data_IF_763908573550
#
_entry.id   IF_763908573550
#
_cell.length_a   1.000
_cell.length_b   1.000
_cell.length_c   1.000
_cell.angle_alpha   90.00
_cell.angle_beta   90.00
_cell.angle_gamma   90.00
#
_symmetry.space_group_name_H-M   'P 1'
#
loop_
_entity.id
_entity.type
_entity.pdbx_description
1 polymer ?
#
# COMPACT_ATOMS: atom_id res chain seq x y z
N UNK A 1 -8.50 12.45 2.46
CA UNK A 1 -7.30 12.59 1.40
C UNK A 1 -7.94 11.44 0.77
N UNK A 2 -7.73 11.29 -0.71
CA UNK A 2 -7.71 9.83 -1.77
C UNK A 2 -6.37 9.83 -2.56
N UNK A 3 -5.04 8.90 -2.36
CA UNK A 3 -3.81 9.43 -2.96
C UNK A 3 -4.23 7.65 -3.93
N UNK A 4 -3.37 8.36 -5.29
CA UNK A 4 -3.27 7.03 -6.50
C UNK A 4 -2.10 7.27 -6.49
N UNK A 5 -1.02 7.28 -5.68
CA UNK A 5 0.02 7.42 -6.02
C UNK A 5 1.23 7.12 -4.91
N UNK A 6 1.67 6.06 -4.52
CA UNK A 6 2.20 5.64 -3.13
C UNK A 6 3.74 6.22 -2.75
N UNK A 7 4.50 7.38 -3.95
CA UNK A 7 5.37 8.37 -3.69
C UNK A 7 4.38 9.60 -3.02
N UNK A 8 3.30 9.73 -3.18
CA UNK A 8 3.04 10.91 -2.86
C UNK A 8 2.38 10.62 -0.68
N UNK A 9 2.10 9.27 -1.20
CA UNK A 9 2.08 9.02 0.37
C UNK A 9 3.26 8.74 0.95
N UNK A 10 4.63 8.35 0.49
CA UNK A 10 5.51 8.88 0.78
C UNK A 10 5.72 10.40 1.81
N UNK A 11 5.32 11.25 0.56
CA UNK A 11 5.15 12.71 0.85
C UNK A 11 4.85 12.89 1.98
N UNK A 12 3.72 12.40 2.15
CA UNK A 12 2.90 12.80 3.33
C UNK A 12 3.13 12.19 4.56
N UNK A 13 4.03 11.22 4.74
CA UNK A 13 4.01 10.49 5.48
C UNK A 13 5.01 11.35 6.57
N UNK A 14 6.48 12.25 5.25
CA UNK A 14 7.50 12.88 6.16
C UNK A 14 7.29 14.61 6.14
N UNK A 15 6.42 14.97 5.55
CA UNK A 15 5.79 16.14 5.84
C UNK A 15 4.55 16.54 7.04
N UNK A 16 4.59 15.47 8.14
CA UNK A 16 3.54 15.70 9.26
C UNK A 16 4.10 16.37 9.79
N UNK A 17 3.71 17.27 10.72
CA UNK A 17 3.36 18.42 11.64
C UNK A 17 2.98 18.26 12.99
N UNK A 18 2.95 19.19 13.66
CA UNK A 18 1.74 19.32 15.33
C UNK A 18 1.00 19.24 14.64
N UNK A 19 0.50 20.24 14.12
CA UNK A 19 -0.70 21.20 13.21
C UNK A 19 -0.78 19.82 12.72
N UNK A 20 -0.79 19.42 11.43
CA UNK A 20 -1.46 17.84 10.51
C UNK A 20 -0.43 16.93 10.55
N UNK A 21 -1.15 15.54 10.94
CA UNK A 21 -0.58 14.49 11.14
C UNK A 21 -1.70 13.36 10.66
N UNK A 22 -0.71 12.27 10.31
CA UNK A 22 -1.61 10.65 9.89
C UNK A 22 -2.70 10.22 10.44
N UNK A 23 -3.70 9.82 11.20
CA UNK A 23 -3.73 9.06 11.84
C UNK A 23 -4.29 7.69 11.45
N UNK A 24 -4.76 7.80 10.31
CA UNK A 24 -4.65 6.46 9.75
C UNK A 24 -4.58 6.73 8.01
N UNK A 25 -4.00 5.26 7.39
CA UNK A 25 -4.45 5.02 6.19
C UNK A 25 -4.92 3.49 5.57
N UNK A 26 -5.92 4.01 4.81
CA UNK A 26 -7.05 2.87 4.34
C UNK A 26 -6.65 2.92 2.90
N UNK A 27 -6.86 1.30 2.63
CA UNK A 27 -7.15 0.91 0.82
C UNK A 27 -8.29 0.25 0.67
N UNK A 28 -8.96 1.45 -0.47
CA UNK A 28 -9.90 1.09 -1.13
C UNK A 28 -9.73 0.17 -2.36
N UNK A 29 -10.64 -0.84 -2.20
CA UNK A 29 -10.64 -2.07 -3.21
C UNK A 29 -11.86 -2.37 -3.48
N UNK A 30 -11.98 -2.52 -5.34
CA UNK A 30 -13.26 -2.92 -6.03
C UNK A 30 -13.63 -4.26 -5.63
N UNK A 31 -14.69 -5.19 -5.48
CA UNK A 31 -15.22 -6.07 -5.41
C UNK A 31 -14.35 -7.09 -6.25
N UNK A 32 -14.07 -6.73 -7.41
CA UNK A 32 -13.15 -7.64 -8.07
C UNK A 32 -11.76 -7.73 -7.99
N UNK A 33 -11.44 -7.18 -6.88
CA UNK A 33 -9.91 -7.13 -6.11
C UNK A 33 -9.91 -8.14 -5.32
N UNK A 34 -10.79 -7.58 -4.69
CA UNK A 34 -10.82 -8.02 -2.77
C UNK A 34 -12.10 -8.99 -2.33
N UNK A 35 -12.33 -9.70 -3.75
CA UNK A 35 -13.29 -11.19 -3.80
C UNK A 35 -14.80 -10.91 -3.01
N UNK A 36 -15.08 -9.51 -2.73
CA UNK A 36 -16.00 -9.69 -1.91
C UNK A 36 -17.53 -8.95 -2.76
N UNK A 37 -17.32 -9.14 -3.87
CA UNK A 37 -18.88 -8.22 -4.65
C UNK A 37 -18.81 -6.81 -4.74
N UNK A 38 -18.46 -6.07 -3.95
CA UNK A 38 -18.75 -4.66 -3.44
C UNK A 38 -17.41 -4.10 -2.80
N UNK A 39 -17.19 -3.05 -3.41
CA UNK A 39 -15.88 -2.02 -2.39
C UNK A 39 -15.70 -2.18 -1.30
N UNK A 40 -14.51 -3.01 -0.69
CA UNK A 40 -14.32 -2.69 0.49
C UNK A 40 -13.25 -1.53 1.03
N UNK A 41 -13.27 -1.23 2.58
CA UNK A 41 -11.61 -0.54 2.89
C UNK A 41 -11.60 -0.53 4.20
N UNK A 42 -10.15 -0.77 4.14
CA UNK A 42 -9.08 -1.37 4.77
C UNK A 42 -8.47 -0.71 5.25
N UNK A 43 -7.94 -0.98 7.07
CA UNK A 43 -6.93 -0.11 7.38
C UNK A 43 -5.23 -0.53 6.43
N UNK A 44 -4.90 -0.08 5.68
CA UNK A 44 -3.53 -0.37 5.62
C UNK A 44 -2.37 -0.67 6.69
N UNK A 45 -1.62 -2.11 6.83
CA UNK A 45 -0.70 -2.35 7.83
C UNK A 45 0.91 -2.30 7.21
N UNK A 46 0.86 -2.36 5.65
CA UNK A 46 2.45 -1.95 4.87
C UNK A 46 1.85 -2.00 3.80
N UNK A 47 3.06 -0.91 2.92
CA UNK A 47 2.77 -0.80 1.37
C UNK A 47 4.71 -0.71 1.85
N UNK A 48 4.84 -1.41 -0.05
CA UNK A 48 6.07 -1.55 -0.23
C UNK A 48 6.22 -1.67 -1.63
N UNK A 49 7.25 -0.81 -2.58
CA UNK A 49 7.63 -1.03 -3.86
C UNK A 49 8.80 -1.69 -4.01
N UNK A 50 8.41 -2.52 -5.11
CA UNK A 50 9.66 -3.09 -5.77
C UNK A 50 9.17 -3.32 -7.43
N UNK A 51 10.07 -4.53 -7.59
CA UNK A 51 10.44 -4.70 -8.65
C UNK A 51 10.37 -6.10 -9.37
N UNK A 52 9.07 -6.16 -10.59
CA UNK A 52 8.72 -8.09 -10.79
C UNK A 52 9.90 -8.37 -11.47
N UNK A 53 9.90 -9.68 -12.04
CA UNK A 53 10.98 -10.46 -13.06
C UNK A 53 11.19 -9.48 -14.38
N UNK A 54 10.27 -8.95 -14.68
CA UNK A 54 10.29 -8.17 -15.84
C UNK A 54 10.69 -6.86 -15.73
N UNK A 55 11.62 -6.66 -14.34
CA UNK A 55 12.18 -5.21 -14.21
C UNK A 55 10.28 -3.97 -13.99
N UNK A 56 9.31 -4.45 -13.93
CA UNK A 56 8.23 -3.81 -13.87
C UNK A 56 7.82 -3.06 -12.50
N UNK A 57 7.93 -1.85 -12.43
CA UNK A 57 7.66 -1.18 -10.51
C UNK A 57 6.43 -2.23 -10.19
N UNK A 58 6.42 -2.43 -9.29
CA UNK A 58 5.07 -3.31 -8.49
C UNK A 58 5.01 -2.49 -6.94
N UNK A 59 3.71 -2.01 -6.41
CA UNK A 59 3.22 -1.72 -5.08
C UNK A 59 2.26 -3.45 -4.58
N UNK A 60 3.29 -3.42 -3.14
CA UNK A 60 2.57 -4.47 -2.46
C UNK A 60 1.56 -4.01 -1.53
N UNK A 61 0.80 -4.08 -0.96
CA UNK A 61 -0.33 -3.73 -0.20
C UNK A 61 -0.85 -5.00 0.86
N UNK A 62 -0.04 -4.43 2.14
CA UNK A 62 -0.97 -5.26 3.61
C UNK A 62 -2.07 -4.84 3.87
N UNK A 63 -3.07 -5.39 4.22
CA UNK A 63 -4.19 -4.66 4.75
C UNK A 63 -4.69 -5.59 6.47
N UNK A 64 -5.25 -4.93 7.05
CA UNK A 64 -5.58 -5.29 8.67
C UNK A 64 -6.34 -6.95 8.45
N UNK A 65 -6.78 -7.45 7.65
CA UNK A 65 -7.21 -8.97 7.19
C UNK A 65 -6.21 -9.90 6.49
N UNK A 66 -4.60 -9.33 6.76
CA UNK A 66 -3.73 -10.38 6.08
C UNK A 66 -3.87 -9.97 4.69
N UNK A 67 -4.99 -9.82 3.93
CA UNK A 67 -5.19 -9.62 2.35
C UNK A 67 -3.80 -9.10 1.73
N UNK A 68 -3.39 -9.21 1.02
CA UNK A 68 -2.41 -8.67 0.28
C UNK A 68 -2.90 -8.28 -1.34
N UNK A 69 -2.49 -7.28 -1.58
CA UNK A 69 -2.82 -6.53 -2.57
C UNK A 69 -1.67 -5.96 -3.96
N UNK A 70 -1.35 -6.38 -5.14
CA UNK A 70 -0.85 -5.79 -5.81
C UNK A 70 -1.53 -5.05 -7.05
N UNK A 71 -0.07 -4.64 -7.91
CA UNK A 71 -0.38 -3.89 -9.11
C UNK A 71 0.23 -4.54 -9.78
N UNK A 72 0.90 -5.19 -9.99
CA UNK A 72 1.48 -6.10 -11.24
C UNK A 72 0.25 -6.59 -11.96
N UNK A 73 0.61 -6.85 -13.37
CA UNK A 73 -0.11 -7.03 -14.65
C UNK A 73 0.51 -8.65 -15.37
N UNK A 74 1.94 -8.92 -14.42
CA UNK A 74 2.24 -10.29 -15.26
C UNK A 74 1.26 -11.23 -14.61
N UNK A 75 0.67 -12.37 -15.30
CA UNK A 75 -0.08 -13.64 -15.01
C UNK A 75 0.32 -14.19 -14.14
N UNK A 76 1.70 -14.40 -13.60
CA UNK A 76 2.15 -15.51 -13.21
C UNK A 76 2.72 -14.64 -11.97
N UNK A 77 2.67 -13.06 -11.19
CA UNK A 77 2.88 -12.34 -10.31
C UNK A 77 2.89 -13.36 -8.73
N UNK A 78 4.30 -13.29 -8.45
CA UNK A 78 4.34 -13.90 -6.66
C UNK A 78 4.87 -12.56 -5.80
N UNK A 79 4.54 -12.23 -4.87
CA UNK A 79 4.80 -11.34 -3.82
C UNK A 79 6.23 -11.68 -3.57
N UNK A 80 6.61 -12.89 -3.36
CA UNK A 80 8.04 -13.31 -2.89
C UNK A 80 9.15 -13.03 -4.26
N UNK A 81 8.44 -13.08 -5.06
CA UNK A 81 9.71 -12.87 -6.29
C UNK A 81 10.00 -11.53 -6.54
N UNK A 82 9.95 -10.06 -5.67
CA UNK A 82 9.64 -8.85 -5.19
C UNK A 82 11.01 -8.42 -5.60
N UNK A 83 11.76 -8.12 -5.87
CA UNK A 83 13.45 -7.49 -6.13
C UNK A 83 13.43 -6.75 -5.09
N UNK A 84 14.25 -5.26 -4.86
CA UNK A 84 14.40 -4.31 -4.42
C UNK A 84 13.56 -3.58 -3.50
N UNK A 85 12.65 -4.04 -3.19
CA UNK A 85 11.79 -3.71 -1.89
C UNK A 85 12.40 -2.63 -1.17
N UNK A 86 11.79 -1.23 -1.29
CA UNK A 86 11.46 -0.10 -0.64
C UNK A 86 10.56 -0.25 0.45
N UNK A 87 10.84 0.20 1.70
CA UNK A 87 9.50 0.27 2.48
C UNK A 87 8.79 1.92 2.29
N UNK A 88 7.62 1.93 1.66
CA UNK A 88 6.66 2.92 1.92
C UNK A 88 6.07 3.47 3.28
N UNK A 89 5.76 2.07 3.56
CA UNK A 89 4.96 2.49 4.95
C UNK A 89 4.51 1.35 6.01
N UNK A 90 4.55 1.37 7.38
CA UNK A 90 4.39 0.90 8.64
C UNK A 90 3.45 1.51 9.08
N UNK A 91 2.81 0.70 10.04
CA UNK A 91 2.20 1.67 11.52
C UNK A 91 3.04 2.61 12.20
N UNK A 92 3.68 2.21 12.38
CA UNK A 92 5.37 2.91 13.13
C UNK A 92 5.69 3.79 12.62
N UNK A 93 5.34 4.23 10.88
CA UNK A 93 5.24 5.85 10.23
C UNK A 93 4.47 6.78 10.79
N UNK A 94 3.27 6.38 11.46
CA UNK A 94 2.59 7.51 11.78
C UNK A 94 2.59 7.81 13.29
N UNK A 95 2.65 9.13 13.85
CA UNK A 95 2.36 9.90 15.22
C UNK A 95 1.20 9.30 15.83
N UNK A 96 1.62 8.49 16.96
CA UNK A 96 0.84 8.15 18.23
C UNK A 96 -0.10 9.62 18.57
N UNK A 97 -1.33 9.65 19.08
CA UNK A 97 -1.54 10.92 19.97
C UNK A 97 -1.14 10.64 21.63
#
# INVERSE_FOLDING_TARGET
>A
MQLDDERLLQRVLVTQSDEAYVKSIRVVTPGHINGTGDWKMETLVRAVIGRDRNECSVSVLTVESGLVYHTSQAELFEVDDLADQTLIFQPSMIRTD
#
